data_IF_605656263866
#
_entry.id   IF_605656263866
#
_cell.length_a   1.000
_cell.length_b   1.000
_cell.length_c   1.000
_cell.angle_alpha   90.00
_cell.angle_beta   90.00
_cell.angle_gamma   90.00
#
_symmetry.space_group_name_H-M   'P 1'
#
loop_
_entity.id
_entity.type
_entity.pdbx_description
1 polymer ?
#
# COMPACT_ATOMS: atom_id res chain seq x y z
N UNK A 1 0.23 -16.85 13.10
CA UNK A 1 1.00 -15.45 13.01
C UNK A 1 0.48 -14.81 11.90
N UNK A 2 0.29 -13.39 12.02
CA UNK A 2 -0.05 -12.65 10.64
C UNK A 2 0.40 -12.47 9.97
N UNK A 3 0.16 -12.29 8.83
CA UNK A 3 0.28 -12.45 7.17
C UNK A 3 -0.16 -10.77 6.75
N UNK A 4 1.15 -10.33 6.21
CA UNK A 4 1.13 -9.03 5.98
C UNK A 4 1.78 -8.96 4.36
N UNK A 5 0.31 -7.82 3.92
CA UNK A 5 0.41 -6.97 2.26
C UNK A 5 1.75 -5.89 2.41
N UNK A 6 2.48 -5.66 2.44
CA UNK A 6 3.48 -4.49 1.89
C UNK A 6 3.41 -4.22 0.58
N UNK A 7 3.58 -2.51 0.16
CA UNK A 7 3.89 -1.71 -0.56
C UNK A 7 4.44 -0.82 -1.01
N UNK A 8 5.28 -0.21 -1.49
CA UNK A 8 5.95 1.26 -2.15
C UNK A 8 4.94 1.68 -3.32
N UNK A 9 4.65 2.84 -3.49
CA UNK A 9 4.60 3.82 -4.66
C UNK A 9 5.29 5.17 -4.83
N UNK A 10 5.42 5.53 -5.50
CA UNK A 10 5.66 6.68 -6.34
C UNK A 10 4.23 7.94 -6.47
N UNK A 11 4.22 8.85 -5.80
CA UNK A 11 2.85 9.42 -5.73
C UNK A 11 3.27 10.93 -5.67
N UNK A 12 2.59 11.52 -6.48
CA UNK A 12 3.20 13.09 -7.02
C UNK A 12 2.47 13.92 -5.68
N UNK A 13 3.64 14.48 -5.12
CA UNK A 13 3.85 15.25 -4.02
C UNK A 13 2.67 15.93 -3.57
N UNK A 14 2.02 17.09 -5.01
CA UNK A 14 1.15 17.70 -4.65
C UNK A 14 -0.30 17.61 -4.69
N UNK A 15 -0.45 15.69 -4.75
CA UNK A 15 -1.30 14.69 -4.49
C UNK A 15 -1.37 14.22 -3.08
N UNK A 16 -1.09 14.82 -2.60
CA UNK A 16 -0.90 13.90 -0.83
C UNK A 16 -2.31 14.05 -0.32
N UNK A 17 -2.84 15.07 -0.43
CA UNK A 17 -4.28 14.80 0.61
C UNK A 17 -5.26 13.89 -0.47
N UNK A 18 -4.78 13.99 -1.44
CA UNK A 18 -5.76 13.46 -2.60
C UNK A 18 -5.34 11.54 -2.28
N UNK A 19 -4.25 11.36 -2.27
CA UNK A 19 -3.92 9.90 -2.02
C UNK A 19 -4.24 9.75 -0.46
N UNK A 20 -3.97 10.36 1.17
CA UNK A 20 -4.63 10.40 1.95
C UNK A 20 -5.86 9.81 2.20
N UNK A 21 -7.32 10.89 1.02
CA UNK A 21 -8.50 10.03 1.45
C UNK A 21 -8.68 9.14 0.44
N UNK A 22 -7.93 8.76 -0.55
CA UNK A 22 -7.80 7.29 -1.01
C UNK A 22 -7.51 6.25 -0.33
N UNK A 23 -6.44 6.17 0.80
CA UNK A 23 -6.07 5.40 1.66
C UNK A 23 -6.69 5.23 2.42
N UNK A 24 -7.70 6.61 3.06
CA UNK A 24 -8.33 6.61 4.11
C UNK A 24 -10.15 5.01 3.34
N UNK A 25 -10.52 5.56 1.87
CA UNK A 25 -11.18 5.10 1.95
C UNK A 25 -10.83 3.35 1.90
N UNK A 26 -10.02 2.97 1.03
CA UNK A 26 -9.57 2.16 0.60
C UNK A 26 -8.91 1.22 2.22
N UNK A 27 -8.73 1.54 3.15
CA UNK A 27 -8.33 0.96 4.36
C UNK A 27 -9.80 0.85 4.90
N UNK A 28 -10.94 1.44 4.95
CA UNK A 28 -12.10 1.08 5.40
C UNK A 28 -12.91 -0.41 4.83
N UNK A 29 -12.64 -0.47 3.09
CA UNK A 29 -12.95 -1.47 2.63
C UNK A 29 -12.12 -2.71 2.64
N UNK A 30 -10.92 -2.52 3.20
CA UNK A 30 -10.14 -3.60 3.61
C UNK A 30 -10.18 -3.82 5.08
N UNK A 31 -10.62 -3.38 5.90
CA UNK A 31 -11.04 -3.59 7.26
C UNK A 31 -12.53 -4.38 7.30
N UNK A 32 -12.68 -4.21 6.78
CA UNK A 32 -14.62 -4.68 6.41
C UNK A 32 -14.45 -6.24 5.86
N UNK A 33 -13.17 -6.34 5.25
CA UNK A 33 -13.06 -7.71 4.67
C UNK A 33 -11.90 -8.58 5.21
N UNK A 34 -11.87 -8.38 6.78
CA UNK A 34 -10.96 -9.11 7.58
C UNK A 34 -9.28 -8.80 8.01
N UNK A 35 -8.83 -7.14 7.30
CA UNK A 35 -8.01 -6.77 7.83
C UNK A 35 -8.03 -6.34 9.58
N UNK A 36 -6.48 -6.77 9.93
CA UNK A 36 -6.37 -6.57 11.12
C UNK A 36 -5.98 -4.82 11.49
N UNK A 37 -5.34 -4.46 10.67
CA UNK A 37 -4.56 -3.05 10.43
C UNK A 37 -4.30 -2.72 9.13
N UNK A 38 -4.43 -1.46 8.54
CA UNK A 38 -4.08 -0.82 7.54
C UNK A 38 -3.18 0.70 8.09
N UNK A 39 -2.08 0.59 7.45
CA UNK A 39 -1.00 1.56 7.65
C UNK A 39 -0.29 2.51 6.69
N UNK A 40 -0.78 3.59 6.28
CA UNK A 40 -0.02 4.27 4.79
C UNK A 40 0.55 5.15 5.33
N UNK A 41 2.01 5.37 5.24
CA UNK A 41 2.97 6.30 5.57
C UNK A 41 3.60 7.15 4.21
N UNK A 42 3.71 8.34 4.09
CA UNK A 42 4.02 9.29 3.57
C UNK A 42 5.62 9.99 3.56
N UNK A 43 6.66 9.38 2.57
CA UNK A 43 7.69 9.85 3.03
C UNK A 43 8.66 11.11 3.69
N UNK A 44 9.15 11.01 4.47
CA UNK A 44 9.56 12.15 5.19
C UNK A 44 11.18 12.05 5.28
N UNK A 45 11.84 10.97 5.79
CA UNK A 45 13.33 11.00 5.55
C UNK A 45 14.05 9.72 4.65
N UNK A 46 13.65 9.80 3.36
CA UNK A 46 14.01 8.27 2.01
C UNK A 46 15.38 8.80 1.16
N UNK A 47 16.11 8.01 1.88
CA UNK A 47 17.44 8.33 1.54
C UNK A 47 17.64 7.71 0.22
N UNK A 48 17.83 9.01 -1.12
CA UNK A 48 18.31 8.24 -2.47
C UNK A 48 18.92 6.71 -3.05
N UNK A 49 19.76 6.76 -2.01
CA UNK A 49 20.38 5.84 -1.95
C UNK A 49 21.57 5.47 -2.96
N UNK A 50 22.40 4.51 -3.14
CA UNK A 50 23.63 4.51 -4.21
C UNK A 50 22.77 3.50 -5.15
N UNK A 51 23.18 1.67 -4.69
CA UNK A 51 22.54 0.66 -5.11
C UNK A 51 21.42 0.19 -5.51
N UNK A 52 20.57 1.24 -4.27
CA UNK A 52 19.49 0.42 -4.57
C UNK A 52 18.39 1.69 -3.15
N UNK A 53 17.39 1.58 -3.23
CA UNK A 53 16.41 2.50 -2.09
C UNK A 53 15.21 2.87 -2.79
N UNK A 54 14.42 2.95 -1.60
CA UNK A 54 13.14 2.99 -2.30
C UNK A 54 12.76 3.83 -3.33
N UNK A 55 13.35 5.15 -3.28
CA UNK A 55 12.84 5.66 -4.94
C UNK A 55 13.46 5.21 -5.84
N UNK A 56 14.77 4.69 -5.98
CA UNK A 56 14.73 3.93 -7.34
C UNK A 56 13.92 2.06 -7.44
N UNK A 57 13.62 1.57 -6.32
CA UNK A 57 12.67 0.72 -6.65
C UNK A 57 11.45 1.22 -7.33
N UNK A 58 10.53 2.26 -7.17
CA UNK A 58 9.21 2.74 -7.77
C UNK A 58 9.96 3.94 -8.88
N UNK A 59 11.00 3.82 -9.09
CA UNK A 59 11.58 5.11 -10.40
C UNK A 59 10.60 6.08 -10.39
N UNK A 60 10.85 6.45 -8.84
CA UNK A 60 10.80 7.91 -8.67
C UNK A 60 10.93 9.22 -9.41
N UNK A 61 10.34 9.67 -9.70
CA UNK A 61 10.76 11.18 -10.24
C UNK A 61 10.61 12.48 -9.58
N UNK A 62 11.38 13.57 -9.81
CA UNK A 62 11.23 14.58 -8.74
C UNK A 62 9.87 15.16 -8.29
N UNK A 63 9.08 15.10 -9.12
CA UNK A 63 7.38 15.60 -8.35
C UNK A 63 6.97 14.69 -7.70
N UNK A 64 7.65 13.76 -7.14
CA UNK A 64 7.14 12.99 -6.67
C UNK A 64 7.75 12.11 -5.15
N UNK A 65 7.03 11.74 -4.28
CA UNK A 65 7.39 11.33 -2.85
C UNK A 65 6.57 9.78 -2.55
N UNK A 66 7.77 8.92 -2.07
CA UNK A 66 7.49 7.70 -2.11
C UNK A 66 6.29 7.64 -0.80
N UNK A 67 5.41 6.76 -0.96
CA UNK A 67 4.82 6.49 0.11
C UNK A 67 4.63 4.44 -0.26
N UNK A 68 4.78 4.28 1.53
CA UNK A 68 4.99 2.59 2.00
C UNK A 68 3.75 2.62 2.96
N UNK A 69 3.09 1.41 3.12
CA UNK A 69 1.90 0.91 3.53
C UNK A 69 2.33 -0.47 3.75
N UNK A 70 1.22 -1.21 4.48
CA UNK A 70 1.29 -2.60 5.10
C UNK A 70 -0.74 -2.65 5.36
N UNK A 71 -0.87 -4.20 5.04
CA UNK A 71 -2.32 -4.51 5.63
C UNK A 71 -2.05 -5.59 6.50
N UNK A 72 -2.49 -5.93 7.55
CA UNK A 72 -2.12 -6.63 8.72
C UNK A 72 -3.36 -7.46 8.33
N UNK A 73 -3.30 -9.12 8.08
CA UNK A 73 -4.33 -10.01 8.51
C UNK A 73 -3.82 -11.32 9.21
N UNK A 74 -4.61 -11.59 9.96
CA UNK A 74 -5.05 -13.16 10.70
C UNK A 74 -4.04 -14.22 10.36
N UNK A 75 -4.15 -14.32 8.82
CA UNK A 75 -3.70 -15.39 8.05
C UNK A 75 -3.66 -15.48 6.60
N UNK A 76 -3.03 -15.96 5.38
CA UNK A 76 -2.93 -16.34 4.73
C UNK A 76 -4.19 -16.07 3.59
N UNK A 77 -4.78 -17.41 4.39
CA UNK A 77 -6.24 -17.54 4.27
C UNK A 77 -6.94 -16.41 3.55
N UNK A 78 -7.15 -15.78 4.93
CA UNK A 78 -7.97 -14.83 4.91
C UNK A 78 -7.77 -13.61 4.04
N UNK A 79 -6.37 -13.42 4.38
CA UNK A 79 -6.28 -12.75 2.80
C UNK A 79 -6.67 -12.68 1.41
N UNK A 80 -6.04 -14.18 1.44
CA UNK A 80 -6.52 -14.27 -0.02
C UNK A 80 -8.15 -14.55 -0.70
N UNK A 81 -8.65 -14.95 0.45
CA UNK A 81 -10.34 -14.85 0.43
C UNK A 81 -10.65 -13.22 0.21
N UNK A 82 -9.90 -12.49 1.42
CA UNK A 82 -10.50 -11.36 1.49
C UNK A 82 -10.38 -10.34 0.10
N UNK A 83 -8.64 -10.62 -0.24
CA UNK A 83 -8.69 -9.97 -2.01
C UNK A 83 -9.80 -10.67 -2.89
N UNK A 84 -10.22 -11.58 -3.52
CA UNK A 84 -11.35 -11.88 -3.76
C UNK A 84 -12.14 -10.80 -4.03
N UNK A 85 -12.50 -10.77 -2.52
CA UNK A 85 -14.12 -10.00 -2.10
C UNK A 85 -13.81 -8.53 -2.72
N UNK A 86 -12.92 -7.56 -2.10
CA UNK A 86 -12.28 -6.64 -2.53
C UNK A 86 -12.31 -6.27 -4.14
N UNK A 87 -11.45 -7.14 -4.30
CA UNK A 87 -11.62 -6.79 -6.11
C UNK A 87 -12.87 -6.75 -6.95
N UNK A 88 -14.17 -7.34 -6.25
CA UNK A 88 -15.09 -7.29 -6.37
C UNK A 88 -16.14 -6.60 -5.89
N UNK A 89 -16.13 -5.54 -5.15
CA UNK A 89 -16.92 -4.35 -4.57
C UNK A 89 -16.41 -3.53 -5.32
N UNK A 90 -17.58 -2.60 -5.39
CA UNK A 90 -18.16 -1.91 -6.14
C UNK A 90 -17.65 -0.51 -6.23
N UNK A 91 -16.84 -0.03 -4.28
CA UNK A 91 -16.00 0.98 -4.78
C UNK A 91 -14.76 0.23 -4.96
N UNK A 92 -14.16 -0.53 -5.37
CA UNK A 92 -12.82 -1.12 -5.73
C UNK A 92 -12.89 -0.59 -7.44
N UNK A 93 -13.90 -0.82 -8.17
CA UNK A 93 -13.93 -0.22 -9.39
C UNK A 93 -14.14 0.64 -10.15
N UNK A 94 -14.46 1.84 -9.45
CA UNK A 94 -15.02 2.91 -9.70
C UNK A 94 -13.75 3.85 -9.24
N UNK A 95 -12.91 3.60 -8.59
CA UNK A 95 -11.55 4.13 -8.16
C UNK A 95 -10.55 3.98 -8.93
N UNK A 96 -10.15 5.41 -9.76
CA UNK A 96 -8.77 5.71 -10.31
C UNK A 96 -7.71 5.77 -8.92
N UNK A 97 -6.51 5.24 -9.30
CA UNK A 97 -5.17 5.42 -8.26
C UNK A 97 -4.78 6.66 -8.44
N UNK A 98 -4.78 7.77 -7.26
CA UNK A 98 -3.85 9.02 -7.46
C UNK A 98 -2.20 8.60 -7.70
N UNK A 99 -2.28 7.79 -8.71
CA UNK A 99 -0.43 7.52 -8.77
C UNK A 99 -0.47 6.34 -9.42
N UNK A 100 1.01 6.29 -10.17
CA UNK A 100 1.16 5.04 -11.37
C UNK A 100 1.26 3.81 -10.72
N UNK A 101 0.18 3.08 -11.35
CA UNK A 101 0.45 1.60 -10.85
C UNK A 101 1.07 0.61 -11.16
N UNK A 102 1.76 1.46 -12.47
CA UNK A 102 2.62 0.24 -13.39
C UNK A 102 3.88 0.22 -12.07
N UNK A 103 4.50 1.19 -11.78
CA UNK A 103 5.63 1.45 -10.92
C UNK A 103 5.43 0.83 -9.20
N UNK A 104 4.75 0.99 -8.66
CA UNK A 104 4.34 0.32 -7.42
C UNK A 104 4.38 -1.22 -7.28
N UNK A 105 5.40 -1.40 -6.40
CA UNK A 105 5.94 -2.67 -5.89
C UNK A 105 5.02 -2.95 -4.38
N UNK A 106 4.66 -4.47 -4.65
CA UNK A 106 4.04 -4.96 -3.94
C UNK A 106 4.27 -6.66 -3.50
N UNK A 107 3.70 -6.97 -2.58
CA UNK A 107 3.86 -8.38 -1.99
C UNK A 107 3.48 -8.95 -0.48
N UNK A 108 2.81 -10.28 -0.67
CA UNK A 108 2.49 -10.91 0.78
C UNK A 108 3.99 -11.97 1.52
N UNK A 109 3.75 -11.13 2.39
CA UNK A 109 4.88 -11.78 3.51
C UNK A 109 4.26 -12.08 4.82
N UNK A 110 5.37 -13.52 4.91
CA UNK A 110 5.00 -14.40 6.16
C UNK A 110 5.54 -13.16 8.01
N UNK A 111 4.87 -13.61 8.83
CA UNK A 111 4.99 -12.60 9.78
C UNK A 111 6.22 -13.39 10.72
N UNK A 112 7.56 -13.79 10.85
CA UNK A 112 8.67 -14.85 11.25
C UNK A 112 9.20 -13.89 12.84
N UNK A 113 8.72 -12.95 13.08
CA UNK A 113 9.34 -11.96 14.20
C UNK A 113 8.17 -11.00 14.70
N UNK A 114 8.27 -10.76 15.85
CA UNK A 114 7.13 -9.59 16.35
C UNK A 114 7.49 -9.38 17.73
N UNK A 115 7.74 -8.16 17.99
CA UNK A 115 7.99 -7.73 19.60
C UNK A 115 7.33 -6.75 20.03
#
# INVERSE_FOLDING_TARGET
>A
MNYVDGFVAAVPTADKDVYQRHCQAMGAVFKEHGALAVVDCWGDDVPEGKLTSFPMAVKREPHETVAFGWIVWPSRAVRDAAWERVMADPRMKDQSMPFDGKRMIYGGFQTIAQS
#
